data_IF_044933198835
#
_entry.id   IF_044933198835
#
_cell.length_a   1.000
_cell.length_b   1.000
_cell.length_c   1.000
_cell.angle_alpha   90.00
_cell.angle_beta   90.00
_cell.angle_gamma   90.00
#
_symmetry.space_group_name_H-M   'P 1'
#
loop_
_entity.id
_entity.type
_entity.pdbx_description
1 polymer ?
#
# COMPACT_ATOMS: atom_id res chain seq x y z
N UNK A 1 4.98 -6.63 10.20
CA UNK A 1 3.45 -6.07 9.94
C UNK A 1 2.86 -6.19 11.15
N UNK A 2 2.62 -4.82 11.71
CA UNK A 2 2.04 -4.84 12.78
C UNK A 2 0.87 -4.14 12.59
N UNK A 3 -0.31 -5.22 12.95
CA UNK A 3 -1.45 -5.65 12.63
C UNK A 3 -1.97 -4.15 13.90
N UNK A 4 -3.53 -3.85 13.36
CA UNK A 4 -3.97 -2.45 13.83
C UNK A 4 -4.41 -3.26 15.37
N UNK A 5 -3.89 -3.91 16.01
CA UNK A 5 -3.67 -4.02 17.47
C UNK A 5 -3.01 -3.90 18.67
N UNK A 6 -1.80 -3.25 17.95
CA UNK A 6 0.03 -2.76 18.42
C UNK A 6 0.08 -1.72 19.39
N UNK A 7 -1.06 -1.22 19.88
CA UNK A 7 -1.16 0.54 20.82
C UNK A 7 -0.30 0.45 21.68
N UNK A 8 1.28 0.03 21.53
CA UNK A 8 2.54 0.41 22.67
C UNK A 8 2.98 1.50 22.14
N UNK A 9 2.10 2.47 23.24
CA UNK A 9 2.29 3.81 23.05
C UNK A 9 3.52 4.18 23.74
N UNK A 10 4.83 4.26 23.84
CA UNK A 10 5.66 3.88 24.21
C UNK A 10 7.25 3.90 23.71
N UNK A 11 7.75 3.92 22.16
CA UNK A 11 8.74 4.47 21.87
C UNK A 11 8.54 5.58 21.02
N UNK A 12 8.54 6.57 21.55
CA UNK A 12 8.79 7.81 20.51
C UNK A 12 10.04 8.01 19.07
N UNK A 13 11.33 6.63 18.87
CA UNK A 13 12.06 6.66 17.85
C UNK A 13 11.58 6.29 17.11
N UNK A 14 10.59 5.50 16.50
CA UNK A 14 9.86 4.68 15.29
C UNK A 14 8.80 5.43 15.06
N UNK A 15 8.80 5.85 13.85
CA UNK A 15 7.36 6.41 13.04
C UNK A 15 7.08 5.14 12.60
N UNK A 16 5.22 4.64 12.64
CA UNK A 16 4.71 3.73 12.44
C UNK A 16 4.39 3.94 10.86
N UNK A 17 4.50 2.55 10.67
CA UNK A 17 4.26 2.58 8.86
C UNK A 17 3.56 1.35 8.34
N UNK A 18 2.92 1.61 7.42
CA UNK A 18 1.70 0.48 7.02
C UNK A 18 2.48 0.06 5.38
N UNK A 19 2.09 -1.40 5.46
CA UNK A 19 2.68 -1.90 4.16
C UNK A 19 1.14 -1.68 3.13
N UNK A 20 1.97 -1.36 1.68
CA UNK A 20 1.27 -0.75 0.73
C UNK A 20 -0.04 -2.00 0.39
N UNK A 21 -1.14 -1.36 0.21
CA UNK A 21 -2.24 -2.24 -0.69
C UNK A 21 -2.21 -2.20 -2.15
N UNK A 22 -1.21 -1.04 -2.51
CA UNK A 22 -1.19 -1.34 -4.26
C UNK A 22 0.43 -0.58 -4.46
N UNK A 23 1.03 -0.33 -5.49
CA UNK A 23 1.98 0.87 -6.36
C UNK A 23 1.04 2.25 -6.21
N UNK A 24 0.55 2.33 -6.39
CA UNK A 24 -0.54 3.38 -6.40
C UNK A 24 -0.44 4.76 -5.11
N UNK A 25 -0.25 3.79 -4.14
CA UNK A 25 0.06 5.07 -3.04
C UNK A 25 1.03 5.15 -2.79
N UNK A 26 2.61 5.00 -2.95
CA UNK A 26 3.56 5.51 -2.77
C UNK A 26 3.62 6.32 -4.17
N UNK A 27 3.43 5.94 -5.40
CA UNK A 27 3.59 6.62 -6.58
C UNK A 27 2.32 8.19 -6.53
N UNK A 28 1.61 7.65 -5.97
CA UNK A 28 0.61 9.39 -5.53
C UNK A 28 1.46 10.32 -4.56
N UNK A 29 1.99 9.80 -3.87
CA UNK A 29 2.39 10.11 -2.25
C UNK A 29 4.07 10.74 -3.16
N UNK A 30 4.45 10.33 -3.84
CA UNK A 30 6.06 10.73 -4.53
C UNK A 30 6.16 11.77 -5.32
N UNK A 31 4.85 12.45 -5.31
CA UNK A 31 4.88 13.98 -6.27
C UNK A 31 4.31 14.76 -5.08
N UNK A 32 3.95 14.40 -4.01
CA UNK A 32 3.36 15.33 -2.64
C UNK A 32 4.75 16.55 -2.89
N UNK A 33 3.64 17.84 -2.17
CA UNK A 33 4.61 18.85 -2.17
C UNK A 33 5.55 19.66 -3.61
N UNK A 34 5.19 18.93 -5.09
CA UNK A 34 5.97 19.41 -6.07
C UNK A 34 4.90 20.39 -7.01
N UNK A 35 5.42 20.91 -7.35
CA UNK A 35 4.38 22.04 -8.78
C UNK A 35 4.74 21.60 -9.92
N UNK A 36 4.01 21.07 -10.50
CA UNK A 36 4.44 20.52 -12.38
C UNK A 36 4.13 21.59 -13.13
N UNK A 37 4.87 21.58 -14.20
CA UNK A 37 4.81 22.44 -15.61
C UNK A 37 3.14 21.93 -15.70
N UNK A 38 2.62 22.53 -16.90
CA UNK A 38 1.68 21.81 -17.71
C UNK A 38 2.64 20.77 -19.18
N UNK A 39 3.57 21.48 -19.48
CA UNK A 39 4.92 21.35 -20.42
C UNK A 39 5.23 19.83 -20.09
N UNK A 40 5.60 19.15 -18.51
CA UNK A 40 5.79 17.81 -17.95
C UNK A 40 4.67 17.11 -17.96
N UNK A 41 3.25 17.15 -18.75
CA UNK A 41 2.13 16.56 -18.50
C UNK A 41 2.02 16.03 -20.10
N UNK A 42 1.68 14.32 -20.27
CA UNK A 42 1.23 13.99 -18.90
C UNK A 42 2.59 13.01 -18.28
N UNK A 43 2.81 12.78 -17.35
CA UNK A 43 3.71 11.96 -16.58
C UNK A 43 3.18 10.39 -16.60
N UNK A 44 3.72 9.80 -17.11
CA UNK A 44 3.09 8.13 -16.74
C UNK A 44 4.04 7.15 -15.98
N UNK A 45 3.32 6.80 -15.02
CA UNK A 45 4.47 5.46 -14.20
C UNK A 45 4.06 4.37 -14.41
N UNK A 46 4.87 2.98 -14.46
CA UNK A 46 4.45 1.75 -14.58
C UNK A 46 5.07 0.94 -13.15
N UNK A 47 4.10 1.27 -12.61
CA UNK A 47 4.52 0.57 -11.13
C UNK A 47 4.45 -1.04 -10.62
N UNK A 48 5.82 -1.42 -10.44
CA UNK A 48 5.65 -2.95 -10.28
C UNK A 48 5.62 -2.72 -8.40
N UNK A 49 5.04 -3.88 -7.98
CA UNK A 49 5.22 -4.04 -6.58
C UNK A 49 4.25 -5.25 -5.96
N UNK A 50 5.08 -5.43 -4.48
CA UNK A 50 4.68 -6.55 -3.78
C UNK A 50 3.40 -6.00 -3.18
N UNK A 51 1.98 -6.27 -2.94
CA UNK A 51 1.07 -5.46 -2.48
C UNK A 51 0.45 -6.33 -1.23
N UNK A 52 0.10 -5.82 -0.34
CA UNK A 52 -0.41 -6.45 0.98
C UNK A 52 -2.10 -6.13 1.55
N UNK A 53 -2.77 -6.79 1.54
CA UNK A 53 -4.23 -7.16 1.71
C UNK A 53 -4.67 -7.31 3.01
N UNK A 54 -5.28 -6.89 4.05
CA UNK A 54 -5.78 -7.76 5.13
C UNK A 54 -7.08 -8.40 5.11
N UNK A 55 -7.75 -8.39 3.68
CA UNK A 55 -9.14 -8.97 2.90
C UNK A 55 -10.14 -9.22 4.42
N UNK A 56 -9.97 -8.14 5.24
CA UNK A 56 -11.32 -7.77 6.04
C UNK A 56 -12.68 -8.30 5.34
N UNK A 57 -13.42 -9.11 6.07
CA UNK A 57 -14.84 -9.05 5.32
C UNK A 57 -15.13 -10.23 4.43
N UNK A 58 -13.90 -10.98 3.92
CA UNK A 58 -14.17 -12.06 3.16
C UNK A 58 -13.67 -13.32 3.22
N UNK A 59 -14.59 -13.59 4.82
CA UNK A 59 -14.73 -14.74 5.63
C UNK A 59 -15.54 -15.60 4.45
N UNK A 60 -14.91 -16.74 4.24
CA UNK A 60 -15.43 -17.76 3.33
C UNK A 60 -15.29 -17.84 1.98
N UNK A 61 -14.87 -17.03 1.49
CA UNK A 61 -14.82 -16.22 -0.39
C UNK A 61 -13.85 -16.59 -0.74
N UNK A 62 -13.56 -16.91 -1.84
CA UNK A 62 -12.28 -17.51 -2.63
C UNK A 62 -11.13 -17.99 -1.74
N UNK A 63 -11.25 -18.76 -0.83
CA UNK A 63 -10.77 -19.31 -0.06
C UNK A 63 -9.69 -20.30 -0.74
N UNK A 64 -9.44 -21.24 -1.56
CA UNK A 64 -9.12 -21.67 -2.62
C UNK A 64 -8.24 -21.41 -3.65
N UNK A 65 -7.10 -21.69 -3.41
CA UNK A 65 -5.56 -21.42 -4.62
C UNK A 65 -5.75 -19.60 -4.83
N UNK A 66 -5.15 -19.04 -5.96
CA UNK A 66 -4.56 -17.59 -5.52
C UNK A 66 -4.77 -16.70 -5.92
N UNK A 67 -6.50 -16.46 -5.94
CA UNK A 67 -7.49 -15.43 -6.50
C UNK A 67 -7.13 -14.36 -5.43
N UNK A 68 -7.77 -14.48 -4.10
CA UNK A 68 -7.78 -13.76 -3.25
C UNK A 68 -6.37 -14.37 -2.09
N UNK A 69 -5.59 -13.20 -1.86
CA UNK A 69 -5.08 -13.46 -1.27
C UNK A 69 -4.05 -11.96 -0.05
N UNK A 70 -3.29 -12.44 0.55
CA UNK A 70 -2.79 -11.14 1.27
C UNK A 70 -1.87 -10.57 0.70
N UNK A 71 -0.92 -11.21 0.44
CA UNK A 71 0.60 -10.83 -1.17
C UNK A 71 0.31 -11.13 -2.10
N UNK A 72 0.23 -10.36 -3.13
CA UNK A 72 0.50 -11.23 -4.44
C UNK A 72 1.24 -9.69 -5.41
N UNK A 73 1.71 -9.58 -6.35
CA UNK A 73 2.66 -8.94 -7.19
C UNK A 73 1.51 -8.07 -8.44
N UNK A 74 1.54 -6.74 -8.63
CA UNK A 74 0.94 -6.13 -9.24
C UNK A 74 1.90 -4.86 -9.88
#
# INVERSE_FOLDING_TARGET
VIGKGSEKSDDNTVDEKYLIATSEQPIAAFLRDEWLKPEDLPIRYAGISTCFRQEVGSHGRDTRGIFRVHQFEK
#
